data_IF_684204773639
#
_entry.id   IF_684204773639
#
_cell.length_a   1.000
_cell.length_b   1.000
_cell.length_c   1.000
_cell.angle_alpha   90.00
_cell.angle_beta   90.00
_cell.angle_gamma   90.00
#
_symmetry.space_group_name_H-M   'P 1'
#
loop_
_entity.id
_entity.type
_entity.pdbx_description
1 polymer ?
#
# COMPACT_ATOMS: atom_id res chain seq x y z
N UNK A 1 -32.64 28.47 -5.31
CA UNK A 1 -34.15 28.30 -5.11
C UNK A 1 -33.80 28.56 -3.39
N UNK A 2 -32.83 28.06 -2.66
CA UNK A 2 -32.82 28.44 -1.23
C UNK A 2 -31.81 30.34 -1.15
N UNK A 3 -31.74 30.74 -2.41
CA UNK A 3 -31.36 32.35 -2.07
C UNK A 3 -32.74 32.76 -2.50
N UNK A 4 -33.41 32.57 -3.35
CA UNK A 4 -34.52 33.34 -3.58
C UNK A 4 -35.88 33.57 -2.67
N UNK A 5 -35.97 32.02 -1.72
CA UNK A 5 -36.22 32.11 -0.22
C UNK A 5 -35.85 33.62 0.73
N UNK A 6 -34.29 32.70 0.88
CA UNK A 6 -33.95 33.89 2.02
C UNK A 6 -33.51 35.31 1.66
N UNK A 7 -33.48 35.49 0.66
CA UNK A 7 -33.05 36.89 -0.18
C UNK A 7 -31.51 37.12 0.46
N UNK A 8 -30.66 36.54 1.56
CA UNK A 8 -29.38 36.17 2.39
C UNK A 8 -28.49 35.35 1.47
N UNK A 9 -27.52 35.68 1.29
CA UNK A 9 -26.34 34.51 0.52
C UNK A 9 -26.01 33.60 1.40
N UNK A 10 -25.95 32.32 0.69
CA UNK A 10 -25.86 31.02 1.39
C UNK A 10 -24.82 30.53 1.01
N UNK A 11 -24.11 29.35 1.64
CA UNK A 11 -22.91 28.87 0.70
C UNK A 11 -22.91 27.39 2.12
N UNK A 12 -22.44 26.28 1.26
CA UNK A 12 -22.78 24.93 1.81
C UNK A 12 -20.85 24.67 1.90
N UNK A 13 -20.52 24.26 2.62
CA UNK A 13 -19.11 23.68 2.96
C UNK A 13 -18.86 22.53 3.76
N UNK A 14 -17.72 21.48 3.21
CA UNK A 14 -17.46 20.54 3.93
C UNK A 14 -16.92 19.90 5.44
N UNK A 15 -16.64 19.27 5.59
CA UNK A 15 -15.52 19.37 7.00
C UNK A 15 -14.46 19.64 7.13
N UNK A 16 -13.55 19.81 6.41
CA UNK A 16 -12.48 20.58 5.79
C UNK A 16 -12.35 22.11 5.94
N UNK A 17 -13.73 22.54 5.97
CA UNK A 17 -14.16 23.89 6.05
C UNK A 17 -14.27 24.45 4.01
N UNK A 18 -13.68 23.57 2.83
CA UNK A 18 -13.93 23.66 1.64
C UNK A 18 -15.62 24.24 1.33
N UNK A 19 -15.26 25.24 0.38
CA UNK A 19 -16.76 25.77 -0.30
C UNK A 19 -17.26 24.75 -1.27
N UNK A 20 -18.18 24.04 -1.30
CA UNK A 20 -19.00 23.24 -2.03
C UNK A 20 -19.66 23.69 -3.02
N UNK A 21 -20.50 24.67 -2.61
CA UNK A 21 -21.22 25.60 -3.46
C UNK A 21 -21.75 27.09 -2.61
N UNK A 22 -22.10 27.89 -3.64
CA UNK A 22 -21.92 29.48 -3.02
C UNK A 22 -22.78 30.31 -3.66
N UNK A 23 -23.91 31.03 -3.54
CA UNK A 23 -24.44 31.87 -4.65
C UNK A 23 -23.83 33.05 -4.88
N UNK A 24 -22.42 33.26 -3.92
CA UNK A 24 -21.78 34.68 -3.63
C UNK A 24 -20.64 34.42 -3.73
N UNK A 25 -19.73 34.41 -4.64
CA UNK A 25 -18.11 34.65 -5.02
C UNK A 25 -17.90 34.82 -3.37
N UNK A 26 -18.11 35.77 -3.10
CA UNK A 26 -16.95 36.50 -1.61
C UNK A 26 -17.27 35.37 -0.49
N UNK A 27 -18.31 34.03 -0.63
CA UNK A 27 -18.24 33.64 0.42
C UNK A 27 -17.62 31.87 0.04
N UNK A 28 -15.86 32.47 -0.41
CA UNK A 28 -15.17 30.92 -1.04
C UNK A 28 -14.38 30.44 0.25
N UNK A 29 -14.21 31.47 1.45
CA UNK A 29 -13.56 31.28 2.57
C UNK A 29 -14.46 31.07 3.90
N UNK A 30 -14.58 29.98 4.60
CA UNK A 30 -15.18 29.58 5.66
C UNK A 30 -14.68 29.53 6.86
N UNK A 31 -14.74 29.78 8.05
CA UNK A 31 -13.79 28.89 9.34
C UNK A 31 -14.94 29.23 10.61
N UNK A 32 -15.31 28.26 11.36
CA UNK A 32 -15.89 28.17 12.41
C UNK A 32 -15.21 28.75 13.93
N UNK A 33 -15.72 29.83 14.06
CA UNK A 33 -15.09 30.44 15.40
C UNK A 33 -15.06 30.09 16.64
N UNK A 34 -14.28 29.92 17.57
CA UNK A 34 -14.39 29.10 18.71
C UNK A 34 -15.68 29.34 20.01
N UNK A 35 -15.73 31.18 19.50
CA UNK A 35 -16.78 31.94 20.20
C UNK A 35 -18.21 31.78 19.61
N UNK A 36 -18.59 30.76 18.66
CA UNK A 36 -19.47 30.93 18.00
C UNK A 36 -20.83 30.66 19.05
N UNK A 37 -22.06 31.34 19.35
CA UNK A 37 -22.81 30.76 20.49
C UNK A 37 -23.80 29.99 20.15
N UNK A 38 -24.06 29.34 20.60
CA UNK A 38 -25.27 28.50 20.11
C UNK A 38 -26.92 29.42 20.40
N UNK A 39 -27.67 29.19 18.95
CA UNK A 39 -28.86 29.97 18.49
C UNK A 39 -29.76 29.50 18.47
N UNK A 40 -31.29 29.49 19.26
CA UNK A 40 -32.44 28.59 18.93
C UNK A 40 -33.52 29.75 18.52
N UNK A 41 -33.75 29.85 17.65
CA UNK A 41 -34.55 30.72 16.71
C UNK A 41 -36.20 31.18 17.81
N UNK A 42 -36.39 29.98 17.98
CA UNK A 42 -38.15 29.89 18.77
C UNK A 42 -38.24 28.51 19.14
N UNK A 43 -39.24 28.29 20.00
CA UNK A 43 -39.39 27.05 20.16
C UNK A 43 -39.84 26.01 19.25
N UNK A 44 -40.98 26.46 18.75
CA UNK A 44 -41.44 25.18 17.42
C UNK A 44 -39.92 24.73 16.43
N UNK A 45 -39.00 25.46 16.30
CA UNK A 45 -38.04 25.05 15.47
C UNK A 45 -36.99 23.46 15.81
N UNK A 46 -36.83 22.86 15.37
CA UNK A 46 -36.33 21.37 15.53
C UNK A 46 -34.68 21.61 15.74
N UNK A 47 -33.93 22.50 14.80
CA UNK A 47 -32.76 22.92 14.80
C UNK A 47 -32.05 23.57 15.72
N UNK A 48 -30.75 23.79 15.99
CA UNK A 48 -29.74 24.76 16.61
C UNK A 48 -28.85 24.98 15.73
N UNK A 49 -28.45 26.41 15.23
CA UNK A 49 -27.43 27.28 14.89
C UNK A 49 -26.85 27.71 15.65
N UNK A 50 -25.71 27.81 14.85
CA UNK A 50 -24.58 28.55 15.71
C UNK A 50 -24.29 30.07 14.90
N UNK A 51 -24.28 30.99 15.70
CA UNK A 51 -24.52 32.40 15.66
C UNK A 51 -23.11 32.76 15.77
N UNK A 52 -22.33 33.32 14.75
CA UNK A 52 -20.95 34.68 14.67
C UNK A 52 -21.19 35.23 14.01
N UNK A 53 -20.31 36.23 14.55
CA UNK A 53 -20.38 37.80 13.82
C UNK A 53 -18.91 37.74 13.25
N UNK A 54 -18.82 38.41 12.20
CA UNK A 54 -17.67 38.39 11.54
C UNK A 54 -18.01 40.08 10.92
N UNK A 55 -17.89 40.64 9.96
CA UNK A 55 -18.27 41.70 9.39
C UNK A 55 -19.71 41.88 8.96
N UNK A 56 -20.49 40.81 9.24
CA UNK A 56 -21.89 40.22 9.03
C UNK A 56 -22.58 39.35 9.93
N UNK A 57 -23.49 39.15 10.52
CA UNK A 57 -23.96 38.12 11.17
C UNK A 57 -24.02 36.66 10.15
N UNK A 58 -23.34 35.48 10.54
CA UNK A 58 -23.49 34.09 9.92
C UNK A 58 -24.24 33.15 11.24
N UNK A 59 -25.39 32.65 10.53
CA UNK A 59 -25.84 31.53 10.99
C UNK A 59 -25.61 30.46 10.47
N UNK A 60 -24.71 29.08 11.10
CA UNK A 60 -24.48 28.34 10.89
C UNK A 60 -25.15 27.03 11.12
N UNK A 61 -25.80 26.23 10.29
CA UNK A 61 -26.46 24.81 10.30
C UNK A 61 -25.12 23.63 10.67
N UNK A 62 -25.31 22.85 11.38
CA UNK A 62 -24.63 21.73 11.21
C UNK A 62 -25.06 20.59 10.30
N UNK A 63 -25.31 19.46 9.54
CA UNK A 63 -25.57 19.05 8.21
C UNK A 63 -24.48 17.21 8.94
N UNK A 64 -25.47 16.71 9.65
CA UNK A 64 -24.84 15.44 10.35
C UNK A 64 -24.99 14.49 8.83
N UNK A 65 -24.30 13.58 8.44
CA UNK A 65 -24.80 12.50 7.19
C UNK A 65 -23.94 11.60 7.79
N UNK A 66 -24.53 10.44 8.10
CA UNK A 66 -24.29 9.00 8.41
C UNK A 66 -23.51 9.09 9.63
N UNK A 67 -23.73 10.24 10.26
CA UNK A 67 -23.03 9.88 11.72
C UNK A 67 -21.38 10.34 11.59
N UNK A 68 -20.75 10.36 10.78
CA UNK A 68 -19.16 10.82 10.80
C UNK A 68 -18.96 11.64 9.41
N UNK A 69 -19.57 12.40 9.16
CA UNK A 69 -19.57 13.33 7.67
C UNK A 69 -20.61 14.95 8.26
N UNK A 70 -19.72 15.98 8.66
CA UNK A 70 -20.21 17.32 9.18
C UNK A 70 -20.30 18.38 7.76
N UNK A 71 -21.27 18.19 7.44
CA UNK A 71 -21.27 19.69 6.62
C UNK A 71 -21.85 21.01 7.01
N UNK A 72 -21.74 21.92 6.73
CA UNK A 72 -21.77 23.27 7.32
C UNK A 72 -22.89 24.44 6.81
N UNK A 73 -23.85 24.57 6.31
CA UNK A 73 -24.97 25.41 6.20
C UNK A 73 -24.49 26.58 6.28
N UNK A 74 -23.51 27.64 5.91
CA UNK A 74 -24.06 29.12 6.47
C UNK A 74 -24.91 30.11 5.37
N UNK A 75 -25.73 30.84 6.34
CA UNK A 75 -26.54 32.15 5.46
C UNK A 75 -25.49 33.13 6.79
N UNK A 76 -25.50 34.13 5.70
CA UNK A 76 -24.74 35.21 6.19
C UNK A 76 -25.74 36.22 5.84
N UNK A 77 -26.02 37.24 6.96
CA UNK A 77 -27.09 38.49 7.05
C UNK A 77 -26.71 39.85 6.09
N UNK A 78 -27.02 39.75 5.15
CA UNK A 78 -26.09 40.79 4.19
C UNK A 78 -27.49 41.90 4.06
N UNK A 79 -28.41 41.44 3.50
CA UNK A 79 -29.50 42.06 2.40
C UNK A 79 -30.92 42.17 3.56
N UNK A 80 -30.85 41.38 4.49
CA UNK A 80 -32.34 41.61 5.72
C UNK A 80 -31.72 40.74 6.72
N UNK A 81 -32.14 41.37 8.16
CA UNK A 81 -32.25 40.56 8.98
C UNK A 81 -33.00 38.95 8.72
N UNK A 82 -32.54 38.07 9.81
CA UNK A 82 -33.08 36.79 9.31
C UNK A 82 -34.39 36.81 10.53
N UNK A 83 -35.69 36.44 10.09
CA UNK A 83 -36.68 36.32 11.16
C UNK A 83 -36.94 34.31 11.24
N UNK A 84 -37.95 34.25 11.74
CA UNK A 84 -38.25 33.12 12.45
C UNK A 84 -38.56 32.25 11.05
N UNK A 85 -39.49 33.12 10.22
CA UNK A 85 -39.92 32.61 8.91
C UNK A 85 -38.81 32.22 8.17
N UNK A 86 -37.97 32.56 8.01
CA UNK A 86 -36.35 32.00 7.48
C UNK A 86 -36.04 30.87 8.00
N UNK A 87 -35.93 30.46 9.74
CA UNK A 87 -35.42 29.25 10.11
C UNK A 87 -36.52 28.57 9.72
N UNK A 88 -37.63 28.37 9.91
CA UNK A 88 -38.32 27.56 9.53
C UNK A 88 -38.30 26.99 7.85
N UNK A 89 -38.15 27.80 6.75
CA UNK A 89 -37.66 27.92 5.91
C UNK A 89 -36.10 27.15 5.43
N UNK A 90 -35.75 27.41 6.23
CA UNK A 90 -34.41 26.45 6.50
C UNK A 90 -34.33 25.20 6.99
N UNK A 91 -35.13 24.87 7.80
CA UNK A 91 -35.04 23.84 8.33
C UNK A 91 -36.02 22.76 7.31
N UNK A 92 -36.71 23.27 6.75
CA UNK A 92 -37.31 22.34 5.32
C UNK A 92 -36.53 21.92 4.27
N UNK A 93 -35.36 23.36 3.74
CA UNK A 93 -34.24 23.26 2.86
C UNK A 93 -33.44 22.24 3.40
N UNK A 94 -32.73 22.34 4.57
CA UNK A 94 -31.90 20.95 5.16
C UNK A 94 -32.56 19.86 5.49
N UNK A 95 -33.25 19.08 5.32
CA UNK A 95 -34.14 17.95 5.30
C UNK A 95 -34.06 17.55 3.59
N UNK A 96 -34.46 18.20 2.58
CA UNK A 96 -33.92 18.15 1.61
C UNK A 96 -32.42 18.39 1.07
N UNK A 97 -31.64 19.53 1.48
CA UNK A 97 -30.03 19.17 1.38
C UNK A 97 -29.31 17.91 1.66
N UNK A 98 -29.48 17.79 2.85
CA UNK A 98 -29.39 16.25 3.94
C UNK A 98 -29.59 15.15 3.14
N UNK A 99 -30.56 15.12 2.16
CA UNK A 99 -30.94 13.85 1.27
C UNK A 99 -30.28 13.67 0.02
N UNK A 100 -30.02 15.41 -1.09
CA UNK A 100 -29.34 15.70 -2.03
C UNK A 100 -27.63 14.97 -1.92
N UNK A 101 -27.16 15.58 -0.53
CA UNK A 101 -25.70 15.19 0.08
C UNK A 101 -25.33 13.75 0.06
N UNK A 102 -26.58 13.29 0.89
CA UNK A 102 -26.69 11.43 1.08
C UNK A 102 -26.29 10.99 -0.13
N UNK A 103 -27.45 11.16 -1.52
CA UNK A 103 -27.39 10.56 -2.37
C UNK A 103 -25.97 10.99 -2.95
N UNK A 104 -25.75 12.05 -3.31
CA UNK A 104 -24.53 12.12 -3.94
C UNK A 104 -23.34 11.62 -3.54
N UNK A 105 -23.08 11.32 -2.31
CA UNK A 105 -22.27 10.37 -1.25
C UNK A 105 -22.19 8.84 -1.77
N UNK A 106 -23.69 8.89 -2.13
CA UNK A 106 -24.11 7.14 -1.84
C UNK A 106 -23.62 6.64 -3.95
N UNK A 107 -23.93 7.94 -4.49
CA UNK A 107 -23.33 7.62 -5.86
C UNK A 107 -22.16 7.71 -6.29
N UNK A 108 -21.38 8.54 -5.28
CA UNK A 108 -19.92 8.51 -5.67
C UNK A 108 -19.09 6.83 -4.94
N UNK A 109 -19.87 6.74 -3.33
CA UNK A 109 -19.54 5.32 -3.23
C UNK A 109 -19.53 4.41 -4.10
N UNK A 110 -20.93 4.60 -4.76
CA UNK A 110 -20.92 3.15 -5.59
C UNK A 110 -20.40 2.99 -6.67
N UNK A 111 -19.89 4.32 -7.38
CA UNK A 111 -18.64 4.16 -8.53
C UNK A 111 -17.48 3.92 -7.77
N UNK A 112 -16.90 4.33 -6.58
CA UNK A 112 -15.78 4.12 -6.43
C UNK A 112 -15.74 2.29 -6.32
N UNK A 113 -17.17 1.61 -5.44
CA UNK A 113 -16.61 0.67 -5.22
C UNK A 113 -16.31 -0.22 -6.35
N UNK A 114 -17.65 -0.06 -7.46
CA UNK A 114 -17.64 -0.62 -9.09
C UNK A 114 -16.14 -0.84 -9.31
N UNK A 115 -15.43 0.71 -9.31
CA UNK A 115 -13.65 0.74 -9.65
C UNK A 115 -13.01 -0.44 -9.22
N UNK A 116 -13.24 -0.26 -7.98
CA UNK A 116 -12.22 -1.27 -6.99
C UNK A 116 -12.72 -2.33 -7.67
N UNK A 117 -14.16 -2.74 -7.51
CA UNK A 117 -14.72 -4.26 -7.86
C UNK A 117 -13.83 -4.61 -9.44
N UNK A 118 -13.82 -3.83 -10.43
CA UNK A 118 -14.10 -4.32 -11.73
C UNK A 118 -12.24 -4.27 -12.37
N UNK A 119 -11.84 -3.07 -11.33
CA UNK A 119 -9.70 -3.30 -11.42
C UNK A 119 -9.41 -4.45 -10.63
N UNK A 120 -9.98 -4.84 -9.26
CA UNK A 120 -9.43 -6.41 -8.52
C UNK A 120 -9.75 -7.60 -9.65
N UNK A 121 -11.34 -7.51 -10.21
CA UNK A 121 -11.72 -8.84 -11.27
C UNK A 121 -10.79 -8.84 -12.20
N UNK A 122 -10.64 -7.57 -13.20
CA UNK A 122 -9.05 -7.45 -13.45
C UNK A 122 -7.87 -8.22 -13.38
N UNK A 123 -7.38 -7.54 -12.14
CA UNK A 123 -6.03 -8.49 -11.83
C UNK A 123 -6.45 -9.57 -11.82
N UNK A 124 -7.28 -10.05 -10.89
CA UNK A 124 -7.55 -11.71 -10.66
C UNK A 124 -8.07 -12.40 -12.13
N UNK A 125 -8.11 -11.81 -12.83
CA UNK A 125 -8.10 -12.84 -14.55
C UNK A 125 -9.98 -13.19 -14.38
N UNK A 126 -10.71 -12.82 -14.00
CA UNK A 126 -12.04 -13.22 -13.85
C UNK A 126 -12.85 -12.35 -14.61
N UNK A 127 -12.72 -11.96 -15.09
CA UNK A 127 -13.35 -10.88 -16.35
C UNK A 127 -13.98 -11.32 -17.78
N UNK A 128 -14.39 -11.08 -18.58
CA UNK A 128 -14.56 -11.42 -19.66
C UNK A 128 -13.84 -10.46 -20.72
N UNK A 129 -14.15 -11.05 -21.94
CA UNK A 129 -12.71 -9.89 -22.65
C UNK A 129 -13.55 -8.78 -22.88
N UNK A 130 -15.01 -8.57 -22.89
CA UNK A 130 -15.91 -7.28 -23.26
C UNK A 130 -15.16 -6.53 -21.89
N UNK A 131 -15.58 -7.02 -20.88
CA UNK A 131 -15.20 -6.46 -19.30
C UNK A 131 -13.97 -6.24 -19.40
N UNK A 132 -13.03 -6.89 -19.66
CA UNK A 132 -11.35 -6.41 -19.80
C UNK A 132 -11.72 -4.77 -20.60
N UNK A 133 -12.05 -4.70 -21.71
CA UNK A 133 -12.27 -3.34 -22.41
C UNK A 133 -12.72 -2.64 -21.50
N UNK A 134 -14.17 -2.75 -20.66
CA UNK A 134 -14.64 -1.88 -20.17
C UNK A 134 -13.48 -1.03 -19.20
N UNK A 135 -13.03 -2.08 -18.31
CA UNK A 135 -12.29 -2.24 -17.26
C UNK A 135 -11.31 -1.31 -17.83
N UNK A 136 -10.48 -1.53 -18.65
CA UNK A 136 -9.06 -0.70 -19.24
C UNK A 136 -9.64 0.60 -19.57
N UNK A 137 -11.38 1.36 -20.34
CA UNK A 137 -11.08 1.98 -20.00
C UNK A 137 -11.51 3.30 -18.53
N UNK A 138 -11.91 2.09 -17.88
CA UNK A 138 -12.14 3.65 -16.23
C UNK A 138 -10.74 3.12 -15.88
N UNK A 139 -9.75 2.58 -15.67
CA UNK A 139 -8.47 2.51 -15.72
C UNK A 139 -7.44 3.12 -16.46
N UNK A 140 -7.68 3.69 -17.90
CA UNK A 140 -7.21 4.25 -18.80
C UNK A 140 -5.97 3.57 -19.39
N UNK A 141 -6.22 2.47 -19.37
CA UNK A 141 -4.88 1.43 -19.81
C UNK A 141 -5.41 0.84 -21.55
N UNK A 142 -4.27 1.16 -22.28
CA UNK A 142 -4.20 0.50 -23.72
C UNK A 142 -3.92 -0.28 -23.97
N UNK A 143 -3.65 -1.38 -25.03
CA UNK A 143 -3.14 -2.46 -25.69
C UNK A 143 -1.58 -2.82 -25.99
N UNK A 144 -1.04 -1.13 -25.74
CA UNK A 144 0.02 -0.87 -25.84
C UNK A 144 0.86 -0.85 -24.70
N UNK A 145 0.05 -0.07 -23.74
CA UNK A 145 0.52 0.12 -22.39
C UNK A 145 1.94 -0.65 -21.89
N UNK A 146 3.43 -0.17 -21.65
CA UNK A 146 3.90 -1.38 -20.71
C UNK A 146 3.78 -1.06 -18.98
N UNK A 147 2.65 -1.93 -18.92
CA UNK A 147 1.88 -2.41 -17.59
C UNK A 147 2.99 -2.47 -16.46
N UNK A 148 3.30 -2.76 -14.72
CA UNK A 148 3.50 -3.58 -13.63
C UNK A 148 2.91 -3.03 -12.29
N UNK A 149 2.56 -3.96 -11.67
CA UNK A 149 1.67 -4.59 -11.01
C UNK A 149 2.36 -4.46 -9.59
N UNK A 150 2.41 -3.10 -8.58
CA UNK A 150 3.28 -3.11 -7.51
C UNK A 150 2.25 -3.17 -6.57
N UNK A 151 2.78 -3.96 -5.17
CA UNK A 151 2.28 -4.30 -4.15
C UNK A 151 2.77 -3.88 -2.69
N UNK A 152 2.32 -2.86 -2.11
CA UNK A 152 2.82 -2.55 -1.06
C UNK A 152 2.36 -3.31 0.20
N UNK A 153 2.64 -4.50 0.95
CA UNK A 153 1.66 -5.24 2.13
C UNK A 153 2.05 -4.34 3.13
N UNK A 154 1.36 -4.11 3.85
CA UNK A 154 1.48 -3.55 5.49
C UNK A 154 1.99 -4.37 6.11
N UNK A 155 2.67 -4.39 7.07
CA UNK A 155 3.13 -5.25 8.32
C UNK A 155 2.57 -4.60 9.70
N UNK A 156 1.97 -5.51 10.24
CA UNK A 156 1.32 -5.78 11.47
C UNK A 156 2.34 -5.51 12.55
N UNK A 157 2.43 -4.20 13.29
CA UNK A 157 3.90 -4.17 14.40
C UNK A 157 3.37 -5.36 15.66
N UNK A 158 2.92 -5.83 15.76
CA UNK A 158 1.67 -6.77 16.90
C UNK A 158 2.25 -8.44 16.47
N UNK A 159 2.81 -9.22 17.88
CA UNK A 159 3.19 -10.37 17.55
C UNK A 159 2.10 -11.24 17.24
N UNK A 160 0.85 -10.90 17.28
CA UNK A 160 -0.45 -11.76 17.18
C UNK A 160 -0.70 -11.90 15.59
N UNK A 161 -0.04 -10.78 14.63
CA UNK A 161 -0.53 -10.71 13.35
C UNK A 161 -1.63 -10.12 12.77
N UNK A 162 -2.54 -9.62 13.62
CA UNK A 162 -4.08 -9.23 13.42
C UNK A 162 -3.73 -8.15 13.35
N UNK A 163 -4.57 -7.44 13.17
CA UNK A 163 -4.83 -5.78 12.55
C UNK A 163 -5.45 -5.14 13.49
N UNK A 164 -5.56 -4.59 14.85
CA UNK A 164 -6.04 -3.57 15.78
C UNK A 164 -6.90 -1.89 14.85
N UNK A 165 -7.62 -2.30 15.68
CA UNK A 165 -8.57 -0.79 15.14
C UNK A 165 -7.49 0.46 14.58
N UNK A 166 -6.85 0.23 15.42
CA UNK A 166 -5.83 1.78 15.19
C UNK A 166 -5.08 1.51 13.90
N UNK A 167 -4.63 0.42 13.45
CA UNK A 167 -3.93 -0.20 12.21
C UNK A 167 -4.40 -0.10 10.98
N UNK A 168 -6.07 -0.14 11.21
CA UNK A 168 -6.87 -0.04 10.43
C UNK A 168 -7.06 1.54 9.66
N UNK A 169 -7.20 2.60 11.10
CA UNK A 169 -6.97 3.97 10.93
C UNK A 169 -5.62 4.24 9.67
N UNK A 170 -4.72 3.73 10.71
CA UNK A 170 -3.58 4.16 9.95
C UNK A 170 -3.11 3.65 8.67
N UNK A 171 -3.88 2.19 8.02
CA UNK A 171 -3.97 1.78 6.18
C UNK A 171 -4.71 2.83 6.02
N UNK A 172 -5.72 3.01 6.69
CA UNK A 172 -6.54 4.47 5.70
C UNK A 172 -5.69 5.88 5.08
N UNK A 173 -5.19 6.31 6.49
CA UNK A 173 -4.56 7.38 6.32
C UNK A 173 -3.16 6.56 4.94
N UNK A 174 -2.10 5.84 4.89
CA UNK A 174 -1.39 5.56 3.65
C UNK A 174 -2.45 5.24 2.22
N UNK A 175 -3.29 4.87 2.38
CA UNK A 175 -4.07 4.67 1.37
C UNK A 175 -4.51 6.14 1.17
N UNK A 176 -5.04 7.27 1.64
CA UNK A 176 -4.69 8.89 1.33
C UNK A 176 -3.60 9.11 0.72
N UNK A 177 -2.65 8.90 1.27
CA UNK A 177 -1.38 9.21 0.65
C UNK A 177 -0.93 8.71 -0.25
N UNK A 178 -0.94 7.70 -0.80
CA UNK A 178 -0.59 6.78 -2.12
C UNK A 178 -1.57 7.53 -3.06
N UNK A 179 -2.85 7.67 -2.78
CA UNK A 179 -3.98 8.08 -3.85
C UNK A 179 -3.78 9.60 -4.30
N UNK A 180 -3.04 10.32 -3.09
CA UNK A 180 -2.50 11.99 -2.92
C UNK A 180 -1.18 12.17 -3.88
N UNK A 181 -0.16 10.79 -3.86
CA UNK A 181 1.04 10.72 -4.51
C UNK A 181 1.29 10.22 -6.03
N UNK A 182 0.31 9.41 -5.80
CA UNK A 182 0.16 8.40 -7.16
C UNK A 182 -1.13 8.80 -7.95
N UNK A 183 -1.15 8.39 -9.08
CA UNK A 183 -2.50 8.57 -10.02
C UNK A 183 -3.25 8.07 -9.50
N UNK A 184 -4.74 8.41 -9.02
CA UNK A 184 -5.83 8.19 -8.18
C UNK A 184 -6.47 6.50 -9.14
N UNK A 185 -6.70 6.34 -10.35
CA UNK A 185 -7.03 5.50 -11.04
C UNK A 185 -6.73 4.20 -11.33
N UNK A 186 -5.27 3.99 -10.63
CA UNK A 186 -4.38 3.05 -10.86
C UNK A 186 -4.06 2.40 -9.23
N UNK A 187 -5.32 3.03 -8.54
CA UNK A 187 -4.82 2.62 -6.82
C UNK A 187 -5.74 2.08 -6.09
N UNK A 188 -5.45 0.75 -6.30
CA UNK A 188 -6.40 -0.21 -5.61
C UNK A 188 -6.42 -0.26 -3.90
N UNK A 189 -6.92 -0.60 -2.63
CA UNK A 189 -6.56 -1.15 -1.72
C UNK A 189 -7.33 -2.58 -0.90
N UNK A 190 -7.06 -3.01 -0.46
CA UNK A 190 -7.42 -4.89 0.06
C UNK A 190 -7.03 -4.20 1.62
N UNK A 191 -7.66 -4.96 2.50
CA UNK A 191 -7.54 -5.52 4.00
C UNK A 191 -5.70 -4.77 4.87
N UNK A 192 -4.90 -5.38 3.81
CA UNK A 192 -3.27 -4.98 4.17
C UNK A 192 -2.70 -4.71 3.17
N UNK A 193 -3.17 -4.00 2.02
CA UNK A 193 -2.41 -4.26 0.84
C UNK A 193 -3.40 -3.32 -0.28
N UNK A 194 -1.79 -2.33 -0.15
CA UNK A 194 -2.23 -1.23 -1.22
C UNK A 194 -1.24 -1.68 -2.83
N UNK A 195 -2.33 -1.64 -3.81
CA UNK A 195 -1.89 -2.13 -5.20
C UNK A 195 -2.04 -0.93 -6.25
N UNK A 196 -0.76 -0.40 -6.81
CA UNK A 196 -0.46 -0.12 -7.47
C UNK A 196 -0.29 -0.36 -9.28
N UNK A 197 -1.42 -0.31 -10.19
CA UNK A 197 -0.77 -0.38 -11.05
C UNK A 197 -0.24 0.72 -12.12
N UNK A 198 1.42 0.62 -12.15
CA UNK A 198 2.06 1.03 -12.56
C UNK A 198 2.14 1.10 -14.20
N UNK A 199 1.78 2.41 -14.75
CA UNK A 199 2.20 2.59 -16.22
C UNK A 199 3.08 3.58 -16.51
N UNK A 200 3.87 2.76 -17.24
CA UNK A 200 5.37 3.33 -17.63
C UNK A 200 5.22 4.37 -18.41
N UNK A 201 6.00 5.44 -18.26
CA UNK A 201 6.20 6.72 -18.79
C UNK A 201 7.38 6.56 -20.30
N UNK A 202 6.83 6.90 -21.68
CA UNK A 202 7.88 7.32 -21.96
C UNK A 202 9.29 7.83 -22.06
N UNK A 203 10.30 6.68 -21.95
CA UNK A 203 11.86 7.20 -21.99
C UNK A 203 12.27 6.81 -20.60
N UNK A 204 11.30 6.30 -19.71
CA UNK A 204 11.65 6.02 -18.29
C UNK A 204 12.48 5.02 -18.16
N UNK A 205 13.87 4.97 -17.46
CA UNK A 205 14.66 3.42 -17.16
C UNK A 205 14.17 2.94 -15.81
N UNK A 206 14.38 1.66 -16.15
CA UNK A 206 14.36 0.50 -14.88
C UNK A 206 14.89 1.25 -13.69
N UNK A 207 16.15 2.64 -13.78
CA UNK A 207 16.54 2.55 -12.31
C UNK A 207 15.75 3.80 -11.79
N UNK A 208 15.18 4.62 -12.47
CA UNK A 208 14.37 5.70 -12.46
C UNK A 208 12.52 5.15 -11.94
N UNK A 209 12.22 4.10 -12.51
CA UNK A 209 11.14 3.48 -11.85
C UNK A 209 11.48 3.31 -10.15
N UNK A 210 12.76 2.26 -10.00
CA UNK A 210 13.11 1.58 -9.06
C UNK A 210 13.20 3.23 -8.24
N UNK A 211 13.82 3.82 -8.09
CA UNK A 211 14.15 5.21 -7.56
C UNK A 211 12.61 5.87 -6.75
N UNK A 212 12.13 6.13 -7.91
CA UNK A 212 10.53 6.47 -7.67
C UNK A 212 9.59 5.92 -6.74
N UNK A 213 10.07 4.61 -6.56
CA UNK A 213 9.47 3.18 -5.65
C UNK A 213 9.67 3.79 -4.23
N UNK A 214 11.34 3.45 -4.14
CA UNK A 214 11.78 4.06 -3.06
C UNK A 214 11.86 5.61 -2.34
N UNK A 215 11.49 6.49 -3.25
CA UNK A 215 11.22 7.92 -3.18
C UNK A 215 9.92 7.69 -2.28
N UNK A 216 8.72 6.88 -3.24
CA UNK A 216 7.11 6.97 -2.84
C UNK A 216 7.49 6.12 -1.14
N UNK A 217 7.76 5.07 -0.62
CA UNK A 217 7.66 4.60 0.12
C UNK A 217 8.29 5.24 1.68
N UNK A 218 9.78 6.36 1.06
CA UNK A 218 10.22 7.27 1.87
C UNK A 218 9.19 8.18 2.60
N UNK A 219 8.68 8.42 1.44
CA UNK A 219 7.83 9.75 1.60
C UNK A 219 6.45 9.35 2.63
N UNK A 220 5.89 7.97 2.07
CA UNK A 220 4.88 7.70 2.84
C UNK A 220 5.06 7.07 4.30
N UNK A 221 6.35 6.77 4.82
CA UNK A 221 6.67 6.54 5.59
C UNK A 221 7.18 7.18 6.54
N UNK A 222 7.91 8.35 6.50
CA UNK A 222 7.68 10.12 7.10
C UNK A 222 6.78 10.51 7.49
N UNK A 223 5.88 10.48 6.61
CA UNK A 223 4.12 11.30 7.10
C UNK A 223 3.64 10.34 7.73
N UNK A 224 3.33 8.99 7.52
CA UNK A 224 2.70 7.95 8.76
C UNK A 224 3.88 8.04 10.20
N UNK A 225 4.60 8.14 10.28
CA UNK A 225 6.34 8.67 11.45
C UNK A 225 5.69 10.00 12.10
N UNK A 226 5.17 11.06 11.37
CA UNK A 226 5.08 12.17 11.73
C UNK A 226 3.55 11.99 12.47
N UNK A 227 2.52 11.28 12.09
CA UNK A 227 1.37 10.80 12.91
C UNK A 227 1.48 9.82 13.64
N UNK A 228 2.58 9.19 14.29
CA UNK A 228 2.86 8.29 15.42
C UNK A 228 2.14 6.87 14.79
N UNK A 229 2.15 6.50 13.57
CA UNK A 229 1.92 5.48 13.03
C UNK A 229 2.98 4.62 12.70
N UNK A 230 3.01 3.54 13.52
CA UNK A 230 3.98 2.58 13.39
C UNK A 230 3.32 1.50 12.36
N UNK A 231 3.59 1.36 10.65
CA UNK A 231 3.56 0.71 9.79
C UNK A 231 4.93 0.67 9.01
N UNK A 232 4.81 -0.58 8.87
CA UNK A 232 6.48 -0.76 7.73
C UNK A 232 5.50 -1.52 6.37
N UNK A 233 6.13 -1.24 5.12
CA UNK A 233 5.83 -2.10 3.72
C UNK A 233 6.86 -2.64 3.67
N UNK A 234 6.59 -4.00 3.02
CA UNK A 234 6.87 -4.79 2.32
C UNK A 234 6.64 -4.55 0.36
N UNK A 235 7.14 -4.46 -0.49
CA UNK A 235 6.90 -3.91 -1.77
C UNK A 235 7.21 -4.83 -2.92
N UNK A 236 6.31 -5.20 -3.05
CA UNK A 236 6.51 -6.55 -4.17
C UNK A 236 5.93 -5.90 -5.54
N UNK A 237 7.38 -6.10 -6.65
CA UNK A 237 7.35 -5.68 -8.15
C UNK A 237 6.91 -6.72 -9.10
N UNK A 238 5.73 -6.93 -9.94
CA UNK A 238 5.47 -7.63 -10.58
C UNK A 238 6.39 -7.73 -12.56
N UNK A 239 6.39 -8.60 -12.90
CA UNK A 239 7.04 -8.65 -14.00
C UNK A 239 6.29 -7.28 -14.92
N UNK A 240 6.68 -6.67 -15.85
CA UNK A 240 6.10 -5.89 -16.98
C UNK A 240 5.45 -6.82 -17.85
N UNK A 241 4.04 -6.01 -18.28
CA UNK A 241 3.86 -7.04 -19.26
C UNK A 241 3.10 -5.89 -20.40
N UNK A 242 2.73 -6.36 -21.65
CA UNK A 242 2.33 -5.05 -22.63
C UNK A 242 0.32 -5.43 -22.45
N UNK A 243 0.10 -3.94 -22.48
CA UNK A 243 -1.13 -3.65 -22.44
C UNK A 243 -2.55 -4.50 -21.03
N UNK A 244 -3.72 -4.48 -20.69
CA UNK A 244 -4.23 -4.94 -19.78
C UNK A 244 -4.53 -6.62 -19.70
N UNK A 245 -4.52 -6.99 -21.19
CA UNK A 245 -4.98 -8.75 -20.97
C UNK A 245 -4.04 -9.84 -20.29
N UNK A 246 -2.68 -9.19 -19.98
CA UNK A 246 -1.79 -10.03 -19.07
C UNK A 246 -1.23 -9.66 -18.15
N UNK A 247 -2.64 -8.19 -17.45
CA UNK A 247 -1.65 -7.78 -16.01
C UNK A 247 -2.30 -8.73 -15.08
N UNK A 248 -2.86 -9.73 -15.20
CA UNK A 248 -3.00 -10.82 -14.18
C UNK A 248 -1.70 -11.24 -13.58
N UNK A 249 -0.85 -11.35 -14.90
CA UNK A 249 0.44 -12.17 -14.73
C UNK A 249 1.52 -11.57 -13.24
N UNK A 250 1.28 -9.47 -14.02
CA UNK A 250 2.30 -9.09 -13.59
C UNK A 250 1.99 -8.94 -11.67
N UNK A 251 0.42 -9.05 -11.53
CA UNK A 251 -0.12 -9.33 -10.44
C UNK A 251 0.48 -10.08 -9.51
N UNK A 252 0.30 -11.70 -10.14
CA UNK A 252 0.59 -12.81 -9.74
C UNK A 252 1.77 -12.98 -9.01
N UNK A 253 2.95 -12.03 -9.84
CA UNK A 253 4.57 -12.03 -9.71
C UNK A 253 4.46 -10.94 -8.94
N UNK A 254 4.01 -9.56 -8.28
CA UNK A 254 3.80 -9.41 -7.72
C UNK A 254 4.02 -9.51 -5.99
N UNK A 255 2.70 -10.62 -6.28
CA UNK A 255 2.25 -11.46 -4.81
C UNK A 255 3.43 -12.23 -4.60
N UNK A 256 3.69 -12.95 -5.44
CA UNK A 256 5.31 -14.12 -5.28
C UNK A 256 6.36 -13.32 -4.95
N UNK A 257 6.69 -12.12 -5.59
CA UNK A 257 7.88 -11.19 -5.10
C UNK A 257 7.95 -10.96 -3.56
N UNK A 258 6.33 -10.54 -2.76
CA UNK A 258 6.12 -10.59 -1.77
C UNK A 258 6.63 -11.71 -0.74
N UNK A 259 6.18 -13.04 -1.16
CA UNK A 259 5.91 -14.26 -0.37
C UNK A 259 7.53 -14.84 -0.26
N UNK A 260 8.23 -14.25 -1.05
CA UNK A 260 9.84 -14.67 -1.15
C UNK A 260 10.39 -13.66 -0.46
N UNK A 261 10.01 -12.97 -0.10
CA UNK A 261 11.02 -11.38 0.27
C UNK A 261 11.28 -12.40 1.71
N UNK A 262 11.07 -12.77 2.66
CA UNK A 262 12.13 -13.61 3.51
C UNK A 262 13.14 -14.00 3.18
N UNK A 263 12.80 -15.23 2.14
CA UNK A 263 14.15 -15.80 1.50
C UNK A 263 14.56 -15.41 0.87
N UNK A 264 14.52 -13.99 -0.08
CA UNK A 264 15.64 -13.41 -0.14
C UNK A 264 16.37 -12.31 0.76
N UNK A 265 15.71 -11.96 1.85
CA UNK A 265 16.52 -11.28 3.08
C UNK A 265 17.35 -12.00 3.26
N UNK A 266 17.22 -13.76 3.66
CA UNK A 266 18.54 -14.49 4.11
C UNK A 266 19.54 -15.16 3.16
N UNK A 267 18.64 -15.01 2.02
CA UNK A 267 20.11 -15.30 0.70
C UNK A 267 21.21 -14.23 0.48
N UNK A 268 20.28 -13.45 0.40
CA UNK A 268 21.00 -11.71 -0.11
C UNK A 268 21.59 -10.99 1.23
N UNK A 269 21.52 -11.82 2.62
CA UNK A 269 21.88 -11.42 4.02
C UNK A 269 21.85 -9.88 4.44
N UNK A 270 20.32 -9.38 3.78
CA UNK A 270 20.16 -8.04 3.94
C UNK A 270 18.76 -8.13 4.45
N UNK A 271 18.38 -8.21 5.91
CA UNK A 271 17.40 -8.25 6.66
C UNK A 271 16.69 -6.91 6.83
N UNK A 272 17.01 -5.65 6.02
CA UNK A 272 16.13 -4.71 6.07
C UNK A 272 15.64 -4.32 4.87
N UNK A 273 15.98 -5.24 3.66
CA UNK A 273 15.27 -5.35 2.56
C UNK A 273 13.77 -5.48 2.29
N UNK A 274 13.41 -4.57 1.71
CA UNK A 274 11.93 -4.03 1.96
C UNK A 274 11.11 -3.87 0.36
N UNK A 275 11.56 -3.91 -0.84
CA UNK A 275 11.32 -4.24 -1.86
C UNK A 275 12.09 -5.13 -2.67
N UNK A 276 10.73 -6.31 -3.38
CA UNK A 276 11.67 -7.76 -4.02
C UNK A 276 10.71 -7.63 -4.97
N UNK A 277 11.88 -7.41 -6.81
CA UNK A 277 11.10 -7.02 -7.95
C UNK A 277 10.99 -8.75 -8.57
N UNK A 278 10.15 -8.93 -8.91
CA UNK A 278 9.93 -10.39 -9.37
C UNK A 278 10.94 -11.13 -10.62
N UNK A 279 10.86 -10.00 -11.29
CA UNK A 279 12.07 -10.42 -12.59
C UNK A 279 13.52 -10.34 -12.12
N UNK A 280 13.62 -10.44 -10.82
CA UNK A 280 15.17 -10.32 -10.51
C UNK A 280 15.39 -11.56 -9.98
N UNK A 281 14.14 -12.46 -9.03
CA UNK A 281 13.89 -13.62 -8.76
C UNK A 281 14.65 -14.74 -9.41
N UNK A 282 15.09 -14.62 -11.16
CA UNK A 282 15.48 -15.71 -11.66
C UNK A 282 14.81 -17.06 -11.70
N UNK A 283 16.18 -17.78 -11.34
CA UNK A 283 15.71 -18.96 -11.23
C UNK A 283 14.75 -19.71 -9.50
N UNK A 284 15.23 -18.47 -8.52
CA UNK A 284 14.50 -18.93 -7.57
C UNK A 284 13.02 -19.18 -7.31
N UNK A 285 12.69 -18.72 -8.35
CA UNK A 285 11.18 -18.70 -8.82
C UNK A 285 10.33 -19.89 -9.17
N UNK A 286 11.24 -21.04 -9.55
CA UNK A 286 10.70 -22.64 -9.85
C UNK A 286 11.14 -23.56 -8.61
N UNK A 287 11.70 -23.29 -7.35
CA UNK A 287 12.17 -23.90 -6.79
C UNK A 287 11.42 -23.30 -5.07
N UNK A 288 10.72 -21.87 -5.39
CA UNK A 288 9.16 -21.69 -4.73
C UNK A 288 8.14 -22.10 -4.90
N UNK A 289 8.04 -22.19 -5.91
CA UNK A 289 6.78 -23.17 -6.30
C UNK A 289 6.27 -24.55 -6.25
N UNK A 290 7.46 -25.56 -5.50
CA UNK A 290 7.70 -26.57 -4.82
C UNK A 290 7.10 -26.68 -3.65
N UNK A 291 6.20 -26.67 -2.93
CA UNK A 291 5.66 -26.97 -2.08
C UNK A 291 5.88 -28.17 -1.18
N UNK A 292 6.14 -28.94 -1.72
CA UNK A 292 6.92 -30.29 -1.06
C UNK A 292 8.09 -30.42 -0.17
N UNK A 293 8.32 -30.10 0.63
CA UNK A 293 9.92 -30.38 1.07
C UNK A 293 10.61 -31.60 0.78
N UNK A 294 10.36 -32.77 0.37
CA UNK A 294 10.59 -34.08 0.01
C UNK A 294 10.95 -33.87 -1.12
N UNK A 295 10.76 -33.13 -2.07
CA UNK A 295 11.19 -33.15 -3.53
C UNK A 295 12.00 -31.71 -3.34
N UNK A 296 11.88 -30.80 -2.78
CA UNK A 296 13.10 -29.61 -2.89
C UNK A 296 14.27 -30.44 -2.32
N UNK A 297 14.05 -31.48 -1.29
CA UNK A 297 15.35 -31.92 -0.82
C UNK A 297 15.60 -32.80 -1.64
N UNK A 298 15.36 -33.52 -2.39
CA UNK A 298 15.51 -34.44 -3.74
C UNK A 298 16.61 -33.36 -4.32
N UNK A 299 16.45 -32.08 -4.90
CA UNK A 299 17.62 -31.19 -5.65
C UNK A 299 18.52 -30.82 -4.70
N UNK A 300 18.64 -31.05 -3.69
CA UNK A 300 19.83 -30.83 -2.70
C UNK A 300 21.15 -31.52 -3.31
N UNK A 301 22.22 -31.26 -3.60
CA UNK A 301 23.56 -32.45 -3.68
C UNK A 301 23.91 -33.18 -2.54
N UNK A 302 24.16 -34.66 -2.95
CA UNK A 302 24.45 -35.54 -1.71
C UNK A 302 25.46 -34.49 -0.96
N UNK A 303 26.56 -34.09 -1.49
CA UNK A 303 27.36 -33.47 -0.31
C UNK A 303 27.04 -32.49 0.49
N UNK A 304 26.60 -31.41 -0.58
CA UNK A 304 25.53 -30.51 0.72
C UNK A 304 24.88 -31.03 1.78
N UNK A 305 23.73 -32.13 1.21
CA UNK A 305 23.00 -33.28 2.58
C UNK A 305 23.87 -33.73 3.48
N UNK A 306 24.90 -33.74 2.94
CA UNK A 306 26.15 -34.76 4.37
C UNK A 306 26.60 -33.99 5.23
N UNK A 307 26.80 -32.40 4.61
CA UNK A 307 27.18 -31.04 5.48
C UNK A 307 25.91 -30.69 6.01
N UNK A 308 25.07 -30.30 5.91
CA UNK A 308 23.91 -30.15 6.59
C UNK A 308 23.52 -30.51 7.57
N UNK A 309 23.04 -32.35 7.28
CA UNK A 309 23.20 -33.59 8.53
C UNK A 309 23.88 -33.07 9.62
N UNK A 310 25.40 -32.77 9.15
CA UNK A 310 26.56 -32.78 10.08
C UNK A 310 26.58 -31.94 11.06
N UNK A 311 25.84 -30.97 10.44
CA UNK A 311 25.71 -29.67 11.14
C UNK A 311 24.56 -29.34 12.20
N UNK A 312 23.60 -29.34 11.71
CA UNK A 312 22.33 -30.25 12.47
C UNK A 312 22.59 -30.86 13.77
N UNK A 313 23.53 -31.79 13.56
CA UNK A 313 23.79 -32.52 14.68
C UNK A 313 24.71 -31.97 15.87
N UNK A 314 26.23 -31.08 14.81
CA UNK A 314 27.06 -31.23 15.74
C UNK A 314 27.39 -29.28 15.99
N UNK A 315 25.95 -28.60 15.34
CA UNK A 315 26.02 -27.06 15.33
C UNK A 315 27.64 -26.44 15.28
N UNK A 316 27.97 -26.71 14.21
CA UNK A 316 29.26 -26.31 14.19
C UNK A 316 29.22 -24.93 12.27
N UNK A 317 28.42 -24.08 13.01
CA UNK A 317 28.49 -23.27 12.00
C UNK A 317 28.78 -23.35 10.54
N UNK A 318 28.72 -24.85 9.94
CA UNK A 318 29.42 -24.74 8.76
C UNK A 318 28.76 -24.58 7.68
N UNK A 319 27.51 -24.73 7.15
CA UNK A 319 26.16 -24.30 6.29
C UNK A 319 26.97 -23.09 5.97
N UNK A 320 26.27 -22.43 7.32
CA UNK A 320 26.33 -20.41 7.37
C UNK A 320 27.91 -20.26 7.04
N UNK A 321 29.14 -20.62 7.01
CA UNK A 321 30.42 -20.51 6.16
C UNK A 321 29.97 -21.00 5.14
N UNK A 322 29.88 -22.00 4.56
CA UNK A 322 29.85 -22.40 3.18
C UNK A 322 29.60 -21.47 2.43
N UNK A 323 27.94 -21.34 2.87
CA UNK A 323 27.14 -19.62 2.68
C UNK A 323 27.74 -18.17 1.85
N UNK A 324 28.50 -18.12 3.35
CA UNK A 324 28.94 -17.19 3.08
C UNK A 324 30.57 -17.18 2.79
N UNK A 325 30.95 -17.97 2.40
CA UNK A 325 32.38 -17.93 1.48
C UNK A 325 32.19 -18.21 -0.16
N UNK A 326 30.69 -19.13 -0.43
CA UNK A 326 30.08 -18.90 -1.75
C UNK A 326 29.86 -17.39 -2.01
N UNK A 327 29.42 -16.69 -1.06
CA UNK A 327 29.10 -14.99 -1.16
C UNK A 327 29.94 -14.10 -1.68
N UNK A 328 31.24 -14.57 -1.23
CA UNK A 328 32.40 -13.74 -0.70
C UNK A 328 33.57 -14.11 -1.71
N UNK A 329 33.11 -14.69 -3.00
CA UNK A 329 33.56 -15.49 -4.51
C UNK A 329 34.86 -16.62 -3.67
N UNK A 330 34.21 -17.09 -2.94
CA UNK A 330 35.59 -18.57 -2.44
C UNK A 330 36.51 -17.42 -1.57
N UNK A 331 36.33 -16.59 -1.02
CA UNK A 331 37.72 -15.69 -0.51
C UNK A 331 37.52 -16.03 0.95
N UNK A 332 38.64 -16.20 1.43
CA UNK A 332 38.89 -16.85 3.05
C UNK A 332 38.54 -15.92 3.76
N UNK A 333 39.45 -14.29 3.40
CA UNK A 333 39.68 -13.43 4.12
C UNK A 333 38.47 -12.65 4.37
N UNK A 334 37.30 -12.60 3.06
CA UNK A 334 36.43 -11.40 2.74
C UNK A 334 35.68 -12.35 4.04
N UNK A 335 35.25 -13.79 3.37
CA UNK A 335 34.78 -14.15 4.55
C UNK A 335 34.52 -14.55 6.10
N UNK A 336 36.12 -14.50 6.39
CA UNK A 336 36.70 -13.99 7.90
C UNK A 336 36.13 -12.76 7.90
N UNK A 337 36.43 -11.53 7.65
CA UNK A 337 35.61 -10.58 8.13
C UNK A 337 34.32 -10.24 8.04
N UNK A 338 33.41 -10.81 7.14
CA UNK A 338 31.93 -10.92 7.15
C UNK A 338 31.71 -11.45 8.70
N UNK A 339 32.29 -12.84 8.86
CA UNK A 339 31.74 -13.36 9.85
C UNK A 339 32.33 -13.17 11.34
N UNK A 340 32.97 -12.56 11.12
CA UNK A 340 33.45 -11.65 12.41
C UNK A 340 34.55 -13.30 12.74
N UNK A 341 35.12 -14.21 12.32
CA UNK A 341 35.82 -14.92 12.81
C UNK A 341 37.17 -14.71 12.58
N UNK A 342 38.39 -15.29 13.14
CA UNK A 342 39.35 -15.43 12.69
C UNK A 342 39.18 -16.96 11.29
N UNK A 343 40.40 -15.87 10.27
CA UNK A 343 40.83 -16.42 9.04
C UNK A 343 41.28 -18.04 9.01
N UNK A 344 41.64 -18.04 9.91
CA UNK A 344 42.72 -19.75 10.39
C UNK A 344 41.10 -20.90 10.63
N UNK A 345 40.03 -20.04 11.03
CA UNK A 345 38.45 -20.97 11.22
C UNK A 345 38.29 -21.26 10.28
N UNK A 346 37.89 -20.31 9.37
CA UNK A 346 37.06 -20.30 8.36
C UNK A 346 37.90 -21.75 7.40
N UNK A 347 39.40 -21.32 7.24
CA UNK A 347 40.47 -22.19 6.27
C UNK A 347 39.91 -23.95 7.14
N UNK A 348 40.16 -23.90 8.60
CA UNK A 348 39.49 -25.21 9.33
C UNK A 348 38.22 -25.57 8.89
N UNK A 349 36.95 -24.57 9.21
CA UNK A 349 35.56 -24.84 8.82
C UNK A 349 35.53 -25.29 7.36
N UNK A 350 36.14 -25.10 6.35
CA UNK A 350 36.14 -25.60 4.82
C UNK A 350 37.32 -26.53 4.80
N UNK A 351 37.75 -26.83 5.26
CA UNK A 351 38.61 -28.06 5.28
C UNK A 351 37.62 -29.05 5.23
N UNK A 352 37.42 -29.08 6.58
CA UNK A 352 36.19 -29.77 7.34
C UNK A 352 34.78 -30.07 6.56
N UNK A 353 34.08 -29.38 5.63
CA UNK A 353 33.03 -29.54 4.76
C UNK A 353 33.92 -30.64 3.83
N UNK A 354 35.09 -30.08 3.44
CA UNK A 354 35.81 -31.24 2.26
C UNK A 354 35.75 -32.57 2.89
N UNK A 355 36.31 -32.33 4.03
CA UNK A 355 36.43 -33.87 4.90
C UNK A 355 35.71 -34.70 5.16
N UNK A 356 34.49 -34.08 5.14
CA UNK A 356 33.26 -34.85 5.39
C UNK A 356 32.37 -35.65 4.17
N UNK A 357 32.35 -34.54 3.20
CA UNK A 357 31.59 -34.27 2.24
C UNK A 357 32.07 -34.96 0.65
N UNK A 358 33.35 -34.91 1.03
CA UNK A 358 34.32 -35.37 -0.36
C UNK A 358 33.91 -33.67 -1.23
N UNK A 359 33.55 -32.69 -0.93
CA UNK A 359 33.24 -31.25 -1.91
C UNK A 359 34.28 -31.18 -2.71
N UNK A 360 34.17 -30.52 -3.44
CA UNK A 360 35.08 -30.19 -4.85
C UNK A 360 35.31 -28.40 -5.00
N UNK A 361 36.14 -27.98 -4.50
CA UNK A 361 35.43 -26.27 -4.79
C UNK A 361 36.43 -25.69 -5.82
N UNK A 362 36.71 -26.60 -6.70
CA UNK A 362 37.55 -26.06 -7.97
C UNK A 362 36.42 -26.76 -8.73
N UNK A 363 35.45 -28.10 -8.82
CA UNK A 363 34.66 -27.97 -9.61
C UNK A 363 33.03 -27.17 -9.80
N UNK A 364 33.37 -26.48 -10.89
CA UNK A 364 32.09 -25.43 -11.61
C UNK A 364 30.85 -25.92 -11.17
N UNK A 365 30.26 -27.14 -11.91
CA UNK A 365 29.67 -27.77 -11.81
C UNK A 365 29.10 -28.24 -10.30
N UNK A 366 30.33 -28.93 -9.57
CA UNK A 366 29.79 -28.92 -8.57
C UNK A 366 29.17 -27.73 -7.42
N UNK A 367 30.30 -26.73 -7.68
CA UNK A 367 29.96 -25.71 -7.02
C UNK A 367 28.20 -24.20 -7.69
N UNK A 368 27.94 -24.93 -8.97
CA UNK A 368 26.84 -24.38 -8.85
C UNK A 368 25.55 -25.40 -8.53
N UNK A 369 25.92 -26.16 -8.31
CA UNK A 369 24.94 -26.91 -7.54
C UNK A 369 24.44 -26.78 -6.07
N UNK A 370 25.88 -26.86 -5.48
CA UNK A 370 25.64 -26.64 -3.77
C UNK A 370 25.21 -25.46 -3.79
N UNK A 371 25.15 -23.97 -4.34
CA UNK A 371 25.02 -22.92 -4.56
C UNK A 371 23.05 -22.98 -4.67
N UNK A 372 22.63 -23.76 -5.42
CA UNK A 372 21.22 -23.94 -5.69
C UNK A 372 20.88 -24.50 -4.54
N UNK A 373 22.10 -25.28 -4.26
CA UNK A 373 21.17 -26.01 -2.98
C UNK A 373 21.07 -25.50 -1.25
N UNK A 374 22.21 -24.61 -1.24
CA UNK A 374 21.98 -23.56 -0.18
C UNK A 374 20.58 -22.52 -0.21
N UNK A 375 20.45 -21.94 -1.56
CA UNK A 375 18.96 -21.67 -1.73
C UNK A 375 17.83 -22.38 -1.21
N UNK A 376 17.82 -23.88 -1.63
CA UNK A 376 16.45 -24.44 -1.85
C UNK A 376 16.52 -24.85 0.37
N UNK A 377 17.35 -24.79 0.67
CA UNK A 377 17.47 -24.85 1.87
C UNK A 377 17.14 -23.67 2.69
N UNK A 378 17.11 -22.30 2.82
CA UNK A 378 17.11 -21.34 2.49
C UNK A 378 15.11 -21.11 2.57
N UNK A 379 14.94 -21.94 1.41
CA UNK A 379 13.71 -22.15 0.95
C UNK A 379 12.48 -22.70 2.00
N UNK A 380 13.43 -23.54 2.32
CA UNK A 380 12.55 -25.13 2.64
C UNK A 380 12.52 -24.34 4.54
N UNK A 381 13.72 -23.88 5.20
CA UNK A 381 13.80 -22.91 6.28
C UNK A 381 12.37 -21.90 6.47
N UNK A 382 11.90 -21.38 5.39
CA UNK A 382 11.17 -19.88 4.96
C UNK A 382 9.56 -20.51 5.06
N UNK A 383 9.58 -22.32 4.90
CA UNK A 383 8.30 -23.19 4.71
C UNK A 383 7.68 -23.47 6.05
#
# INVERSE_FOLDING_TARGET
>A
LIYSMLENPVALYDEEYECLHSNDPTLSEFTMKEDAEVFVPNIITKYQYWHQKREQSEYIHKIDVFGYRTFYLVVTEQNKKMEILDFIALENIVVVLRHIIMRSLMEKNIAKYYHKDIAYRLLNGTLTELEKEEAAKILKLEKTDEVRVVIFRVIPNNDEGKFADKQRKELEIAEKMFLHLLQKDYVIHNTNQIIYIYKKHIGETKQEFRKKLEVLQSEVQEQLDQKDAKIDFLVGIGKKVIGYHDIKESFVDAKRALDYINVVRKVVGDSKRSIVDCSKLGFFQVFAEIKDKKKLWSYIPESLQIVYEYDKKKKKELIDTLECFMNNNQSYKRTSTEMFVHYRTIMYRMKKIEEISGMDYENVTEMLAVRNGLIILRIMEAL
#
